data_IF_241572196740
#
_entry.id   IF_241572196740
#
_cell.length_a   1.000
_cell.length_b   1.000
_cell.length_c   1.000
_cell.angle_alpha   90.00
_cell.angle_beta   90.00
_cell.angle_gamma   90.00
#
_symmetry.space_group_name_H-M   'P 1'
#
loop_
_entity.id
_entity.type
_entity.pdbx_description
1 polymer ?
#
# COMPACT_ATOMS: atom_id res chain seq x y z
N UNK A 1 -10.82 -9.53 25.90
CA UNK A 1 -10.61 -9.19 24.54
C UNK A 1 -8.90 -9.14 23.27
N UNK A 2 -9.00 -10.57 22.57
CA UNK A 2 -7.46 -10.35 22.66
C UNK A 2 -7.79 -9.62 21.36
N UNK A 3 -6.86 -8.12 21.36
CA UNK A 3 -6.76 -7.77 20.32
C UNK A 3 -6.21 -8.13 18.84
N UNK A 4 -6.95 -7.78 17.83
CA UNK A 4 -6.31 -8.05 16.11
C UNK A 4 -6.00 -7.50 15.46
N UNK A 5 -4.97 -8.12 14.63
CA UNK A 5 -4.26 -7.32 13.73
C UNK A 5 -5.17 -7.22 12.40
N UNK A 6 -4.87 -5.89 11.67
CA UNK A 6 -5.37 -5.35 10.52
C UNK A 6 -4.43 -4.93 10.09
N UNK A 7 -5.34 -4.69 8.71
CA UNK A 7 -4.46 -4.31 7.21
C UNK A 7 -5.13 -2.94 7.08
N UNK A 8 -4.47 -2.08 7.04
CA UNK A 8 -4.81 -0.60 6.37
C UNK A 8 -3.85 -0.59 4.78
N UNK A 9 -5.27 -0.91 4.29
CA UNK A 9 -5.09 -0.37 2.59
C UNK A 9 -4.70 0.93 2.30
N UNK A 10 -4.24 1.53 1.54
CA UNK A 10 -3.88 3.44 0.74
C UNK A 10 -4.01 2.78 -0.87
N UNK A 11 -4.34 4.15 -1.45
CA UNK A 11 -4.72 4.28 -2.53
C UNK A 11 -3.39 3.93 -3.69
N UNK A 12 -2.17 3.44 -3.71
CA UNK A 12 -1.20 3.34 -4.48
C UNK A 12 -1.01 1.37 -4.49
N UNK A 13 -1.82 0.70 -3.28
CA UNK A 13 -2.38 -0.21 -3.09
C UNK A 13 -3.16 -1.20 -3.53
N UNK A 14 -4.19 -0.97 -4.24
CA UNK A 14 -5.36 -0.85 -4.66
C UNK A 14 -5.32 -2.54 -5.54
N UNK A 15 -4.47 -3.57 -5.10
CA UNK A 15 -4.84 -4.78 -6.15
C UNK A 15 -4.88 -5.81 -5.12
N UNK A 16 -5.67 -6.95 -5.38
CA UNK A 16 -5.97 -8.06 -4.71
C UNK A 16 -4.45 -9.09 -4.54
N UNK A 17 -3.67 -8.85 -5.28
CA UNK A 17 -2.29 -10.07 -5.66
C UNK A 17 -0.90 -8.78 -4.49
N UNK A 18 -1.39 -8.20 -4.05
CA UNK A 18 -0.78 -7.26 -2.86
C UNK A 18 0.05 -8.36 -2.14
N UNK A 19 1.66 -8.55 -1.70
CA UNK A 19 2.09 -9.19 -0.65
C UNK A 19 1.66 -9.29 0.92
N UNK A 20 1.21 -8.06 1.20
CA UNK A 20 0.18 -7.66 1.84
C UNK A 20 -0.34 -8.97 2.79
N UNK A 21 -1.35 -9.46 1.73
CA UNK A 21 -2.60 -10.11 2.15
C UNK A 21 -1.74 -11.81 2.57
N UNK A 22 -0.91 -12.04 1.76
CA UNK A 22 0.30 -13.22 2.11
C UNK A 22 1.07 -12.88 3.36
N UNK A 23 1.68 -11.53 3.63
CA UNK A 23 2.36 -11.47 5.29
C UNK A 23 1.24 -11.39 6.00
N UNK A 24 0.71 -10.66 6.25
CA UNK A 24 -0.76 -11.10 7.52
C UNK A 24 -0.84 -11.89 7.86
N UNK A 25 -1.49 -11.87 9.51
CA UNK A 25 -2.09 -13.09 9.52
C UNK A 25 -3.66 -13.70 8.71
N UNK A 26 -3.78 -14.94 8.71
CA UNK A 26 -4.90 -14.94 7.75
C UNK A 26 -6.63 -14.92 8.26
N UNK A 27 -7.10 -14.32 7.45
CA UNK A 27 -8.60 -13.45 7.95
C UNK A 27 -8.36 -12.06 8.57
N UNK A 28 -7.14 -11.34 9.00
CA UNK A 28 -6.88 -10.55 9.06
C UNK A 28 -7.63 -9.89 8.30
N UNK A 29 -8.03 -8.39 8.75
CA UNK A 29 -10.08 -7.54 8.21
C UNK A 29 -8.74 -6.25 7.63
N UNK A 30 -9.39 -6.15 6.52
CA UNK A 30 -9.12 -5.06 5.50
C UNK A 30 -9.89 -4.17 5.78
N UNK A 31 -9.42 -3.05 5.57
CA UNK A 31 -9.70 -1.51 5.69
C UNK A 31 -9.21 -0.47 5.10
N UNK A 32 -9.90 0.28 4.46
CA UNK A 32 -10.02 1.71 3.62
C UNK A 32 -10.14 2.81 4.74
N UNK A 33 -9.82 3.36 4.53
CA UNK A 33 -10.01 4.96 5.60
C UNK A 33 -9.84 5.85 4.33
N UNK A 34 -11.34 6.27 4.24
CA UNK A 34 -11.63 7.56 3.46
C UNK A 34 -11.13 8.78 4.71
N UNK A 35 -10.77 9.79 4.47
CA UNK A 35 -10.43 10.10 5.53
C UNK A 35 -9.81 11.84 4.93
N UNK A 36 -11.11 12.28 5.31
CA UNK A 36 -11.36 13.59 4.45
C UNK A 36 -10.09 14.66 4.12
N UNK A 37 -9.23 14.88 5.68
CA UNK A 37 -8.22 15.52 5.71
C UNK A 37 -7.45 15.33 4.51
N UNK A 38 -6.66 14.16 4.70
CA UNK A 38 -5.53 13.19 3.62
C UNK A 38 -5.95 13.63 2.48
N UNK A 39 -7.31 13.13 1.98
CA UNK A 39 -8.05 13.49 0.62
C UNK A 39 -8.14 14.50 0.15
N UNK A 40 -8.23 16.12 1.22
CA UNK A 40 -7.96 17.12 0.69
C UNK A 40 -6.73 17.46 0.68
N UNK A 41 -5.82 16.92 1.45
CA UNK A 41 -4.48 17.11 1.33
C UNK A 41 -3.67 16.84 -0.26
N UNK A 42 -3.99 15.79 -0.27
CA UNK A 42 -3.71 14.68 -1.70
C UNK A 42 -4.02 15.37 -3.16
N UNK A 43 -4.78 16.27 -3.13
CA UNK A 43 -5.33 17.30 -4.27
C UNK A 43 -5.79 16.03 -5.21
N UNK A 44 -6.24 14.87 -5.21
CA UNK A 44 -6.90 14.52 -6.10
C UNK A 44 -7.97 14.77 -6.55
N UNK A 45 -8.15 14.85 -7.75
CA UNK A 45 -8.85 14.82 -8.68
C UNK A 45 -10.34 13.95 -8.74
N UNK A 46 -12.02 14.81 -8.99
CA UNK A 46 -12.84 13.90 -8.49
C UNK A 46 -12.60 12.54 -9.12
N UNK A 47 -12.34 12.38 -10.79
CA UNK A 47 -12.07 11.33 -11.59
C UNK A 47 -11.11 10.36 -10.87
N UNK A 48 -10.06 10.62 -10.47
CA UNK A 48 -9.08 9.88 -9.47
C UNK A 48 -9.87 9.44 -8.22
N UNK A 49 -10.70 9.93 -7.33
CA UNK A 49 -11.41 9.39 -6.15
C UNK A 49 -12.73 8.81 -6.64
N UNK A 50 -13.63 9.04 -7.66
CA UNK A 50 -14.32 7.68 -8.31
C UNK A 50 -13.10 6.71 -8.61
N UNK A 51 -12.09 6.56 -9.30
CA UNK A 51 -11.28 5.08 -9.99
C UNK A 51 -11.18 4.29 -8.86
N UNK A 52 -10.73 4.78 -7.47
CA UNK A 52 -10.48 4.76 -6.35
C UNK A 52 -11.74 3.95 -5.51
N UNK A 53 -12.65 4.44 -5.41
CA UNK A 53 -13.72 4.18 -5.03
C UNK A 53 -14.36 2.69 -5.76
N UNK A 54 -14.42 3.23 -7.27
CA UNK A 54 -15.00 1.52 -8.09
C UNK A 54 -13.83 1.03 -7.56
N UNK A 55 -12.64 0.81 -7.70
CA UNK A 55 -12.07 -0.19 -7.48
C UNK A 55 -11.77 -1.06 -5.79
N UNK A 56 -12.21 0.03 -5.04
CA UNK A 56 -12.40 -0.67 -3.85
C UNK A 56 -13.30 -1.61 -3.72
N UNK A 57 -14.99 -0.77 -4.76
CA UNK A 57 -15.84 -1.88 -4.31
C UNK A 57 -15.56 -3.36 -5.23
N UNK A 58 -14.96 -3.53 -6.05
CA UNK A 58 -14.50 -4.67 -6.41
C UNK A 58 -13.61 -5.75 -5.41
N UNK A 59 -13.19 -5.29 -4.30
CA UNK A 59 -11.77 -5.73 -3.34
C UNK A 59 -12.68 -5.74 -2.38
N UNK A 60 -12.19 -6.79 -1.61
CA UNK A 60 -12.73 -7.46 -0.21
C UNK A 60 -12.29 -6.65 1.05
N UNK A 61 -12.79 -5.84 0.79
CA UNK A 61 -12.06 -4.09 1.88
C UNK A 61 -13.40 -3.79 2.72
N UNK A 62 -13.39 -3.42 4.22
CA UNK A 62 -14.32 -2.21 4.88
C UNK A 62 -13.87 -1.06 4.35
N UNK A 63 -14.67 -0.35 3.42
CA UNK A 63 -14.61 1.19 3.11
C UNK A 63 -14.98 1.85 4.04
N UNK A 64 -14.20 2.79 5.23
CA UNK A 64 -14.61 3.79 6.45
C UNK A 64 -14.42 4.95 6.07
N UNK A 65 -15.38 5.85 6.56
CA UNK A 65 -15.15 6.89 5.88
C UNK A 65 -14.91 8.08 7.81
N UNK A 66 -13.95 9.21 7.92
CA UNK A 66 -13.67 9.54 9.18
C UNK A 66 -11.74 9.61 8.98
N UNK A 67 -11.75 10.34 10.54
CA UNK A 67 -10.58 10.26 11.08
C UNK A 67 -9.87 9.22 11.00
N UNK A 68 -8.73 8.59 10.44
CA UNK A 68 -7.84 7.52 10.43
C UNK A 68 -7.23 6.78 11.87
N UNK A 69 -7.19 8.06 12.58
CA UNK A 69 -6.80 7.88 14.15
C UNK A 69 -8.02 7.41 14.91
N UNK A 70 -9.17 7.75 14.89
CA UNK A 70 -10.34 7.86 15.73
C UNK A 70 -10.97 6.34 14.99
N UNK A 71 -10.82 5.70 14.05
CA UNK A 71 -11.11 4.57 12.96
C UNK A 71 -10.42 3.55 14.00
N UNK A 72 -8.73 4.17 13.91
CA UNK A 72 -8.08 2.53 14.35
C UNK A 72 -8.01 2.81 15.69
N UNK A 73 -8.64 4.37 16.82
CA UNK A 73 -8.87 3.88 18.30
C UNK A 73 -9.86 2.91 18.39
N UNK A 74 -11.20 3.07 17.76
CA UNK A 74 -12.16 2.17 17.86
C UNK A 74 -12.03 0.96 18.09
N UNK A 75 -11.11 0.16 16.74
CA UNK A 75 -10.94 -0.81 16.19
C UNK A 75 -10.03 -1.32 16.93
N UNK A 76 -9.07 -0.94 17.70
CA UNK A 76 -8.09 -1.18 18.58
C UNK A 76 -7.01 -2.00 18.27
N UNK A 77 -6.44 -2.31 17.28
CA UNK A 77 -5.73 -3.38 16.43
C UNK A 77 -4.52 -3.73 17.52
N UNK A 78 -3.91 -5.19 17.25
CA UNK A 78 -2.67 -5.42 18.00
C UNK A 78 -1.75 -4.80 16.77
N UNK A 79 -1.48 -5.10 15.72
CA UNK A 79 -0.77 -4.38 14.70
C UNK A 79 -1.94 -3.90 13.72
N UNK A 80 -0.73 -2.82 13.16
CA UNK A 80 -1.82 -2.04 11.85
C UNK A 80 -0.39 -2.65 10.73
N UNK A 81 -0.64 -3.62 9.46
CA UNK A 81 -0.22 -4.07 8.22
C UNK A 81 -0.06 -2.76 7.53
N UNK A 82 0.81 -2.33 6.89
CA UNK A 82 0.72 -1.06 5.75
C UNK A 82 0.99 -1.28 4.67
N UNK A 83 0.84 -1.22 3.63
CA UNK A 83 2.12 -0.86 2.25
C UNK A 83 2.78 -0.06 2.27
N UNK A 84 4.07 -0.62 1.79
CA UNK A 84 5.09 0.79 1.42
C UNK A 84 4.88 1.58 0.13
N UNK A 85 5.40 2.75 0.49
CA UNK A 85 5.01 4.19 -0.46
C UNK A 85 6.12 4.45 -0.04
N UNK A 86 6.40 5.94 -1.49
CA UNK A 86 7.43 6.48 -1.65
C UNK A 86 6.52 8.21 -1.51
N UNK A 87 5.49 8.11 -1.19
CA UNK A 87 4.18 9.24 -1.49
C UNK A 87 4.45 9.78 -0.26
N UNK A 88 5.30 10.93 -0.19
CA UNK A 88 5.18 12.12 1.12
C UNK A 88 3.59 12.14 2.71
N UNK A 89 2.56 11.99 1.54
CA UNK A 89 1.26 12.40 2.24
C UNK A 89 1.34 10.95 3.33
N UNK A 90 1.15 10.01 2.07
CA UNK A 90 1.05 8.74 2.93
C UNK A 90 1.85 8.00 3.91
N UNK A 91 2.90 8.69 3.94
CA UNK A 91 4.23 8.97 4.75
C UNK A 91 4.32 9.39 5.93
N UNK A 92 3.58 10.79 5.84
CA UNK A 92 3.02 11.39 6.67
C UNK A 92 2.09 10.58 7.88
N UNK A 93 0.83 10.12 6.82
CA UNK A 93 -0.24 9.28 7.56
C UNK A 93 0.49 8.14 8.02
N UNK A 94 1.05 7.40 7.51
CA UNK A 94 2.02 6.44 8.22
C UNK A 94 2.27 6.32 9.75
N UNK A 95 3.50 7.82 9.43
CA UNK A 95 4.13 8.37 10.57
C UNK A 95 3.14 8.79 11.52
N UNK A 96 1.71 9.19 11.67
CA UNK A 96 0.82 9.34 12.24
C UNK A 96 -0.10 8.14 13.29
N UNK A 97 -0.16 7.14 12.77
CA UNK A 97 -0.29 6.34 13.06
C UNK A 97 0.39 4.98 14.02
N UNK A 98 1.76 5.28 13.17
CA UNK A 98 2.68 4.67 14.31
C UNK A 98 2.84 5.61 15.79
N UNK A 99 2.36 6.48 15.80
CA UNK A 99 2.56 7.24 17.33
C UNK A 99 1.79 6.50 18.65
N UNK A 100 0.66 6.03 17.97
CA UNK A 100 -0.09 5.02 18.71
C UNK A 100 -0.34 3.51 18.41
N UNK A 101 0.00 3.24 17.31
CA UNK A 101 -0.18 1.64 17.05
C UNK A 101 1.53 1.01 16.35
N UNK A 102 1.27 -0.27 17.03
CA UNK A 102 3.22 -1.05 16.16
C UNK A 102 1.99 -0.61 14.46
N UNK A 103 3.21 -0.76 13.74
CA UNK A 103 2.43 -0.60 12.37
C UNK A 103 4.32 -1.49 11.86
N UNK A 104 3.67 -2.09 10.83
CA UNK A 104 4.60 -3.30 10.20
C UNK A 104 4.20 -2.81 8.45
N UNK A 105 5.64 -2.41 8.56
CA UNK A 105 5.12 -1.97 6.70
C UNK A 105 5.49 -3.38 5.92
N UNK A 106 4.78 -2.85 4.53
CA UNK A 106 4.98 -4.95 3.98
C UNK A 106 5.54 -4.25 2.74
N UNK A 107 6.74 -4.58 1.68
CA UNK A 107 6.78 -3.94 0.51
C UNK A 107 6.58 -4.70 -0.57
N UNK A 108 6.10 -4.17 -1.43
CA UNK A 108 5.59 -4.34 -3.23
C UNK A 108 6.92 -5.47 -3.62
N UNK A 109 6.23 -6.29 -4.25
CA UNK A 109 7.27 -6.98 -5.59
C UNK A 109 7.67 -5.83 -6.21
N UNK A 110 8.92 -6.06 -6.07
CA UNK A 110 9.65 -5.19 -7.62
C UNK A 110 10.14 -5.69 -8.92
N UNK A 111 9.52 -4.94 -9.64
CA UNK A 111 9.55 -4.94 -11.02
C UNK A 111 10.81 -6.16 -11.49
N UNK A 112 11.92 -5.36 -11.21
CA UNK A 112 13.52 -6.00 -11.44
C UNK A 112 14.14 -5.87 -9.89
N UNK A 113 14.71 -7.23 -9.26
CA UNK A 113 15.62 -7.59 -8.61
C UNK A 113 16.60 -7.11 -8.86
N UNK A 114 17.51 -5.75 -8.31
CA UNK A 114 18.84 -5.60 -9.11
C UNK A 114 19.73 -5.74 -7.78
N UNK A 115 20.80 -6.81 -7.70
CA UNK A 115 22.12 -7.32 -7.17
C UNK A 115 23.10 -6.35 -6.52
N UNK A 116 22.59 -5.16 -6.96
CA UNK A 116 23.58 -3.93 -6.39
C UNK A 116 22.53 -2.40 -6.47
N UNK A 117 22.79 -1.80 -5.50
CA UNK A 117 22.10 -0.04 -5.45
C UNK A 117 23.41 0.63 -6.66
N UNK A 118 22.19 0.96 -7.69
CA UNK A 118 23.17 2.10 -8.88
C UNK A 118 22.53 3.13 -8.70
N UNK A 119 23.23 4.31 -8.59
CA UNK A 119 22.39 5.28 -8.30
C UNK A 119 22.40 6.29 -10.06
N UNK A 120 21.55 5.99 -10.40
CA UNK A 120 21.40 6.21 -11.84
C UNK A 120 20.56 7.78 -12.04
N UNK A 121 21.24 8.66 -12.78
CA UNK A 121 20.48 10.06 -12.82
C UNK A 121 19.40 10.10 -14.03
N UNK A 122 19.79 9.17 -15.12
CA UNK A 122 18.73 9.19 -16.30
C UNK A 122 18.34 7.85 -16.27
N UNK A 123 17.16 8.19 -17.07
CA UNK A 123 16.17 6.71 -16.91
C UNK A 123 17.04 5.78 -18.06
N UNK A 124 17.52 6.22 -19.19
CA UNK A 124 18.42 5.41 -20.41
C UNK A 124 19.63 4.45 -19.69
N UNK A 125 20.71 5.04 -18.80
CA UNK A 125 21.25 4.25 -18.19
C UNK A 125 21.02 3.48 -16.95
N UNK A 126 19.48 3.91 -16.38
CA UNK A 126 19.25 2.80 -15.73
C UNK A 126 18.53 1.59 -16.61
N UNK A 127 17.55 1.73 -17.29
CA UNK A 127 16.65 0.55 -18.36
C UNK A 127 18.18 0.08 -19.59
N UNK A 128 19.59 0.47 -19.84
CA UNK A 128 20.07 -0.28 -20.58
C UNK A 128 20.91 -1.06 -19.17
N UNK A 129 20.85 -1.14 -18.29
CA UNK A 129 21.42 -2.59 -17.06
C UNK A 129 20.05 -3.10 -16.45
N UNK A 130 18.69 -2.97 -17.05
CA UNK A 130 17.94 -3.69 -16.15
C UNK A 130 17.09 -4.66 -17.17
N UNK A 131 16.82 -3.73 -18.50
CA UNK A 131 16.56 -4.39 -19.64
C UNK A 131 16.36 -5.77 -19.68
N UNK A 132 17.28 -6.25 -19.93
CA UNK A 132 17.80 -7.82 -19.79
C UNK A 132 16.93 -8.68 -18.71
N UNK A 133 16.92 -8.23 -17.49
CA UNK A 133 16.22 -8.55 -16.20
C UNK A 133 15.10 -8.68 -16.08
N UNK A 134 14.17 -7.79 -17.05
CA UNK A 134 12.74 -7.27 -17.00
C UNK A 134 12.22 -7.92 -18.51
N UNK A 135 12.83 -8.46 -19.43
CA UNK A 135 12.60 -8.99 -20.51
C UNK A 135 12.55 -10.74 -20.15
N UNK A 136 13.52 -11.33 -19.53
CA UNK A 136 13.46 -12.71 -18.71
C UNK A 136 12.28 -12.94 -17.62
N UNK A 137 12.05 -11.82 -17.09
CA UNK A 137 10.60 -12.01 -16.34
C UNK A 137 9.88 -12.14 -16.88
N UNK A 138 9.65 -11.53 -18.05
CA UNK A 138 8.33 -11.70 -18.87
C UNK A 138 8.42 -13.01 -19.87
N UNK A 139 9.30 -14.11 -19.96
CA UNK A 139 9.20 -14.97 -20.63
C UNK A 139 9.36 -16.43 -19.89
N UNK A 140 9.14 -16.54 -18.48
CA UNK A 140 8.92 -17.34 -17.74
C UNK A 140 7.54 -17.74 -17.65
N UNK A 141 6.32 -17.57 -17.89
CA UNK A 141 5.30 -18.30 -17.69
C UNK A 141 4.81 -18.71 -19.25
N UNK A 142 4.62 -20.11 -19.59
CA UNK A 142 4.10 -20.50 -21.17
C UNK A 142 5.55 -20.68 -22.16
N UNK A 143 6.88 -21.86 -21.28
CA UNK A 143 7.60 -23.36 -21.56
C UNK A 143 7.00 -23.98 -21.52
#
# INVERSE_FOLDING_TARGET
MTKQPLILLHEESLRNSHPIFLFAPKETQVIYVWDDEYVLRSGYSLKRLIFIYETLCEMKVDILRGSTRDILQEISPSVVYIPTTNNGHLLEMIRSVEKFFPVEMVEDEPFVNLKKTMHYKRFFQYWSKVEKAASLQQGGQNA
#
